data_IF_233447708060
#
_entry.id   IF_233447708060
#
_cell.length_a   1.000
_cell.length_b   1.000
_cell.length_c   1.000
_cell.angle_alpha   90.00
_cell.angle_beta   90.00
_cell.angle_gamma   90.00
#
_symmetry.space_group_name_H-M   'P 1'
#
loop_
_entity.id
_entity.type
_entity.pdbx_description
1 polymer ?
#
# COMPACT_ATOMS: atom_id res chain seq x y z
N UNK A 1 -8.28 -34.82 0.15
CA UNK A 1 -8.15 -33.50 -0.66
C UNK A 1 -9.71 -33.52 -1.18
N UNK A 2 -10.58 -33.07 -0.84
CA UNK A 2 -12.09 -32.50 -1.32
C UNK A 2 -12.10 -32.30 -2.92
N UNK A 3 -12.99 -33.06 -3.59
CA UNK A 3 -13.03 -32.42 -4.81
C UNK A 3 -14.04 -31.47 -5.05
N UNK A 4 -13.91 -30.44 -5.16
CA UNK A 4 -15.12 -29.71 -5.63
C UNK A 4 -15.46 -29.97 -7.19
N UNK A 5 -16.55 -30.17 -7.48
CA UNK A 5 -17.05 -30.53 -8.59
C UNK A 5 -17.33 -29.51 -9.38
N UNK A 6 -16.52 -28.60 -9.84
CA UNK A 6 -15.98 -27.33 -10.97
C UNK A 6 -17.32 -26.82 -11.63
N UNK A 7 -18.27 -28.19 -11.66
CA UNK A 7 -19.59 -28.04 -12.76
C UNK A 7 -21.04 -28.32 -11.96
N UNK A 8 -21.05 -27.45 -10.36
CA UNK A 8 -22.17 -27.28 -9.90
C UNK A 8 -21.92 -25.83 -9.46
N UNK A 9 -22.19 -24.80 -9.81
CA UNK A 9 -22.64 -23.26 -9.46
C UNK A 9 -24.00 -23.84 -8.64
N UNK A 10 -23.62 -23.12 -7.16
CA UNK A 10 -25.45 -23.68 -6.58
C UNK A 10 -26.27 -23.27 -7.65
N UNK A 11 -27.64 -23.80 -7.49
CA UNK A 11 -28.20 -23.02 -7.98
C UNK A 11 -29.00 -21.40 -7.47
N UNK A 12 -28.82 -20.87 -8.27
CA UNK A 12 -29.28 -19.40 -7.44
C UNK A 12 -30.71 -19.61 -7.15
N UNK A 13 -30.66 -19.44 -6.19
CA UNK A 13 -32.38 -19.65 -5.33
C UNK A 13 -32.88 -18.49 -6.03
N UNK A 14 -34.00 -19.22 -6.34
CA UNK A 14 -34.63 -18.13 -7.36
C UNK A 14 -34.94 -17.29 -6.68
N UNK A 15 -34.87 -15.87 -7.51
CA UNK A 15 -34.86 -14.30 -6.75
C UNK A 15 -36.21 -14.18 -5.80
N UNK A 16 -36.23 -14.29 -5.00
CA UNK A 16 -37.05 -13.88 -3.87
C UNK A 16 -36.65 -12.52 -3.41
N UNK A 17 -37.43 -11.38 -3.54
CA UNK A 17 -37.13 -9.85 -2.83
C UNK A 17 -36.26 -10.55 -1.70
N UNK A 18 -35.28 -10.85 -1.39
CA UNK A 18 -34.86 -10.97 0.48
C UNK A 18 -35.53 -10.00 0.74
N UNK A 19 -35.77 -10.54 2.19
CA UNK A 19 -36.27 -9.66 3.22
C UNK A 19 -35.40 -8.51 3.63
N UNK A 20 -34.96 -8.01 3.04
CA UNK A 20 -33.69 -7.14 3.71
C UNK A 20 -33.83 -6.58 4.97
N UNK A 21 -34.23 -6.79 5.77
CA UNK A 21 -34.86 -6.31 6.78
C UNK A 21 -34.12 -7.66 7.97
N UNK A 22 -33.85 -8.79 7.03
CA UNK A 22 -33.24 -9.77 7.91
C UNK A 22 -31.64 -10.20 6.98
N UNK A 23 -31.38 -9.21 6.09
CA UNK A 23 -29.82 -9.07 6.21
C UNK A 23 -28.58 -8.54 7.11
N UNK A 24 -28.22 -9.18 6.95
CA UNK A 24 -26.75 -8.87 7.98
C UNK A 24 -25.82 -8.17 7.34
N UNK A 25 -26.07 -6.77 7.19
CA UNK A 25 -24.82 -6.12 6.64
C UNK A 25 -23.52 -5.86 7.84
N UNK A 26 -22.56 -6.46 7.19
CA UNK A 26 -21.33 -6.69 7.97
C UNK A 26 -20.93 -4.81 7.88
N UNK A 27 -20.67 -4.48 8.86
CA UNK A 27 -19.91 -3.15 8.97
C UNK A 27 -18.77 -3.30 9.17
N UNK A 28 -17.92 -2.98 8.07
CA UNK A 28 -16.52 -2.75 7.86
C UNK A 28 -16.21 -1.46 8.46
N UNK A 29 -15.09 -0.89 8.67
CA UNK A 29 -13.95 -0.13 9.28
C UNK A 29 -13.93 0.17 11.00
N UNK A 30 -13.51 0.91 11.19
CA UNK A 30 -13.24 1.32 12.88
C UNK A 30 -14.03 2.86 13.11
N UNK A 31 -14.29 2.48 14.16
CA UNK A 31 -14.79 4.08 14.42
C UNK A 31 -13.78 4.72 16.02
N UNK A 32 -13.98 6.08 16.61
CA UNK A 32 -12.89 6.13 17.55
C UNK A 32 -12.80 5.15 18.90
N UNK A 33 -13.81 4.74 19.32
CA UNK A 33 -13.91 3.72 20.12
C UNK A 33 -13.01 2.58 19.98
N UNK A 34 -12.58 2.17 19.18
CA UNK A 34 -11.64 1.00 18.45
C UNK A 34 -10.18 0.95 18.57
N UNK A 35 -9.70 2.11 18.80
CA UNK A 35 -8.63 2.77 18.73
C UNK A 35 -8.15 2.90 20.06
N UNK A 36 -6.85 2.20 20.45
CA UNK A 36 -6.20 2.21 22.20
C UNK A 36 -4.54 2.58 21.29
N UNK A 37 -4.44 2.99 22.29
CA UNK A 37 -2.52 3.25 21.90
C UNK A 37 -1.71 2.28 22.22
N UNK A 38 -1.44 1.63 21.33
CA UNK A 38 0.04 0.82 20.98
C UNK A 38 -0.87 -0.56 20.89
N UNK A 39 -2.34 -0.99 20.43
CA UNK A 39 -2.81 -2.36 19.73
C UNK A 39 -2.50 -2.03 18.23
N UNK A 40 -2.13 -3.35 17.99
CA UNK A 40 -1.88 -3.68 16.97
C UNK A 40 -3.16 -4.63 15.74
N UNK A 41 -3.22 -4.11 14.69
CA UNK A 41 -4.04 -4.67 13.31
C UNK A 41 -4.07 -5.27 12.57
N UNK A 42 -4.20 -6.61 12.36
CA UNK A 42 -3.29 -7.13 11.18
C UNK A 42 -4.54 -6.86 10.12
N UNK A 43 -3.60 -6.65 9.07
CA UNK A 43 -5.02 -6.33 7.77
C UNK A 43 -5.55 -7.87 7.35
N UNK A 44 -6.44 -8.40 7.09
CA UNK A 44 -7.12 -10.10 6.88
C UNK A 44 -6.83 -10.84 5.94
N UNK A 45 -6.27 -9.19 4.25
CA UNK A 45 -5.94 -9.53 3.41
C UNK A 45 -4.62 -9.90 2.46
N UNK A 46 -4.31 -10.80 1.73
CA UNK A 46 -2.72 -10.02 1.10
C UNK A 46 -2.84 -9.84 -0.69
N UNK A 47 -1.82 -9.48 -0.86
CA UNK A 47 -2.02 -9.03 -2.30
C UNK A 47 -0.78 -9.75 -3.55
N UNK A 48 -1.05 -10.58 -4.15
CA UNK A 48 0.55 -10.27 -5.02
C UNK A 48 0.25 -9.97 -6.14
N UNK A 49 1.41 -8.73 -6.21
CA UNK A 49 1.97 -8.22 -7.62
C UNK A 49 2.29 -8.90 -8.87
N UNK A 50 1.59 -9.29 -9.38
CA UNK A 50 2.03 -9.77 -10.97
C UNK A 50 2.58 -8.80 -11.65
N UNK A 51 3.49 -9.40 -12.52
CA UNK A 51 4.22 -8.81 -13.80
C UNK A 51 3.34 -7.93 -14.16
N UNK A 52 2.19 -8.36 -14.82
CA UNK A 52 1.40 -7.07 -15.87
C UNK A 52 0.46 -6.18 -15.01
N UNK A 53 0.50 -6.03 -13.76
CA UNK A 53 -0.22 -5.04 -13.01
C UNK A 53 1.15 -4.25 -12.89
N UNK A 54 2.11 -4.68 -12.16
CA UNK A 54 3.87 -4.00 -11.84
C UNK A 54 4.42 -3.29 -13.22
N UNK A 55 3.78 -3.37 -14.20
CA UNK A 55 4.13 -2.73 -15.68
C UNK A 55 2.88 -2.02 -15.91
N UNK A 56 1.96 -2.31 -16.00
CA UNK A 56 0.68 -1.18 -16.26
C UNK A 56 0.75 0.12 -15.56
N UNK A 57 0.65 -0.43 -13.86
CA UNK A 57 1.25 0.88 -12.77
C UNK A 57 2.02 1.83 -13.67
N UNK A 58 3.10 0.84 -14.00
CA UNK A 58 4.47 1.96 -13.87
C UNK A 58 4.19 2.73 -15.51
N UNK A 59 3.69 2.43 -16.42
CA UNK A 59 2.95 2.80 -17.90
C UNK A 59 1.85 3.99 -17.92
N UNK A 60 0.83 3.50 -16.99
CA UNK A 60 -0.03 4.49 -16.22
C UNK A 60 0.48 5.93 -15.75
N UNK A 61 1.10 5.53 -15.09
CA UNK A 61 1.92 6.85 -14.34
C UNK A 61 2.89 7.29 -14.88
N UNK A 62 3.29 6.99 -16.41
CA UNK A 62 4.80 7.60 -17.12
C UNK A 62 5.95 7.34 -16.69
N UNK A 63 6.13 5.90 -15.47
CA UNK A 63 7.12 5.96 -15.04
C UNK A 63 8.27 5.46 -16.45
N UNK A 64 9.38 6.23 -16.55
CA UNK A 64 10.43 6.28 -17.50
C UNK A 64 11.87 5.54 -17.00
N UNK A 65 11.90 5.23 -15.49
CA UNK A 65 13.41 4.66 -15.52
C UNK A 65 12.79 3.12 -15.60
N UNK A 66 13.97 2.38 -16.64
CA UNK A 66 14.14 0.91 -16.58
C UNK A 66 14.10 0.31 -15.71
N UNK A 67 14.88 0.32 -14.31
CA UNK A 67 14.17 -0.23 -13.26
C UNK A 67 12.50 -1.30 -13.51
N UNK A 68 11.88 -0.14 -13.83
CA UNK A 68 10.36 -0.65 -13.54
C UNK A 68 10.07 -1.62 -14.40
N UNK A 69 10.59 -1.06 -15.64
CA UNK A 69 10.52 -1.50 -17.26
C UNK A 69 10.87 -2.60 -17.93
N UNK A 70 12.21 -3.04 -17.39
CA UNK A 70 12.99 -3.69 -18.36
C UNK A 70 13.71 -5.09 -16.79
N UNK A 71 13.34 -6.19 -16.86
CA UNK A 71 14.20 -6.88 -16.38
C UNK A 71 15.76 -7.15 -16.59
N UNK A 72 16.32 -7.11 -17.85
CA UNK A 72 17.58 -7.19 -17.74
C UNK A 72 18.34 -6.13 -17.06
N UNK A 73 18.10 -5.22 -17.63
CA UNK A 73 18.17 -3.60 -17.24
C UNK A 73 18.16 -3.52 -15.61
N UNK A 74 17.29 -4.26 -14.57
CA UNK A 74 17.98 -4.09 -13.37
C UNK A 74 18.40 -5.22 -13.09
N UNK A 75 18.60 -6.28 -13.61
CA UNK A 75 19.61 -7.44 -13.42
C UNK A 75 20.90 -7.24 -13.82
N UNK A 76 21.28 -6.10 -14.96
CA UNK A 76 22.40 -5.05 -15.11
C UNK A 76 22.68 -4.33 -13.84
N UNK A 77 21.96 -3.89 -13.22
CA UNK A 77 22.58 -3.41 -11.78
C UNK A 77 22.09 -4.29 -10.33
N UNK A 78 21.72 -5.65 -10.43
CA UNK A 78 22.43 -5.96 -9.90
C UNK A 78 20.72 -6.92 -8.73
N UNK A 79 19.64 -6.22 -9.15
CA UNK A 79 18.43 -6.65 -8.53
C UNK A 79 17.85 -8.00 -9.47
N UNK A 80 17.54 -8.78 -8.73
CA UNK A 80 16.66 -10.08 -9.21
C UNK A 80 15.81 -10.24 -10.49
N UNK A 81 15.28 -8.92 -10.96
CA UNK A 81 13.84 -8.76 -11.62
C UNK A 81 13.94 -7.38 -11.55
N UNK A 82 13.05 -7.25 -12.57
CA UNK A 82 12.45 -5.54 -12.85
C UNK A 82 11.94 -5.39 -11.12
N UNK A 83 11.67 -4.29 -11.03
CA UNK A 83 10.91 -3.76 -9.86
C UNK A 83 9.77 -3.03 -9.89
N UNK A 84 9.13 -3.67 -8.63
CA UNK A 84 7.46 -2.65 -8.71
C UNK A 84 7.87 -1.47 -8.17
N UNK A 85 7.02 -0.65 -8.45
CA UNK A 85 7.22 0.71 -8.77
C UNK A 85 6.84 1.34 -6.82
N UNK A 86 7.74 1.91 -6.29
CA UNK A 86 7.56 2.03 -4.67
C UNK A 86 6.07 2.42 -4.43
N UNK A 87 6.18 3.41 -5.06
CA UNK A 87 4.30 4.24 -5.19
C UNK A 87 3.36 2.85 -5.19
N UNK A 88 3.31 1.87 -5.93
CA UNK A 88 2.48 0.39 -6.50
C UNK A 88 2.57 0.07 -4.99
N UNK A 89 3.99 -0.25 -4.24
CA UNK A 89 3.90 -0.42 -3.03
C UNK A 89 3.30 -0.12 -1.77
N UNK A 90 3.53 1.28 -1.83
CA UNK A 90 2.48 2.17 -0.84
C UNK A 90 1.00 1.98 -0.99
N UNK A 91 0.79 2.23 -2.28
CA UNK A 91 -1.09 1.98 -2.74
C UNK A 91 -0.86 0.73 -2.28
N UNK A 92 -1.04 -0.21 -2.60
CA UNK A 92 -1.11 -1.96 -1.73
C UNK A 92 -1.26 -1.79 -0.13
N UNK A 93 -0.38 -1.71 0.35
CA UNK A 93 -0.27 -1.63 1.94
C UNK A 93 -1.39 -0.85 2.18
N UNK A 94 -1.41 0.61 1.97
CA UNK A 94 -2.70 1.39 2.05
C UNK A 94 -3.99 1.03 1.70
N UNK A 95 -3.92 0.48 0.91
CA UNK A 95 -5.80 -0.40 0.42
C UNK A 95 -5.87 -1.70 1.73
N UNK A 96 -4.86 -1.83 1.61
CA UNK A 96 -4.94 -3.31 3.06
C UNK A 96 -5.34 -3.12 4.17
N UNK A 97 -4.81 -1.73 4.80
CA UNK A 97 -5.36 -0.92 5.93
C UNK A 97 -6.52 0.06 5.61
N UNK A 98 -6.95 0.39 4.82
CA UNK A 98 -8.14 1.15 4.57
C UNK A 98 -9.15 0.30 4.74
N UNK A 99 -9.40 -0.43 4.27
CA UNK A 99 -10.53 -1.87 4.95
C UNK A 99 -10.57 -2.28 6.20
N UNK A 100 -9.63 -2.06 6.66
CA UNK A 100 -9.53 -2.55 7.97
C UNK A 100 -9.67 -1.42 9.41
N UNK A 101 -8.98 -0.41 8.96
CA UNK A 101 -8.65 0.52 9.64
C UNK A 101 -9.53 1.69 9.44
N UNK A 102 -9.37 2.49 8.83
CA UNK A 102 -10.30 3.68 7.83
C UNK A 102 -11.04 3.60 7.12
N UNK A 103 -12.13 2.47 7.08
CA UNK A 103 -13.10 3.00 5.79
C UNK A 103 -14.05 3.86 5.99
N UNK A 104 -14.22 3.71 7.43
CA UNK A 104 -15.09 5.22 8.11
C UNK A 104 -14.44 6.23 8.14
N UNK A 105 -13.16 6.47 7.70
CA UNK A 105 -12.30 7.90 8.25
C UNK A 105 -13.10 8.89 7.17
N UNK A 106 -13.17 10.42 8.19
CA UNK A 106 -13.46 11.64 7.23
C UNK A 106 -12.62 11.91 6.44
N UNK A 107 -11.58 11.89 7.04
CA UNK A 107 -10.22 12.46 6.57
C UNK A 107 -8.86 11.81 6.51
N UNK A 108 -8.10 11.82 5.25
CA UNK A 108 -6.82 11.46 5.60
C UNK A 108 -5.84 12.64 5.63
N UNK A 109 -5.29 13.04 6.75
CA UNK A 109 -4.38 14.42 7.25
C UNK A 109 -3.23 14.57 6.71
N UNK A 110 -2.49 13.10 6.76
CA UNK A 110 -1.37 12.89 6.13
C UNK A 110 -0.78 11.85 5.94
N UNK A 111 0.55 11.59 5.70
CA UNK A 111 1.37 10.97 5.35
C UNK A 111 2.83 11.24 6.03
N UNK A 112 3.42 10.64 7.05
CA UNK A 112 5.22 10.90 7.77
C UNK A 112 5.75 9.85 7.70
N UNK A 113 7.25 10.19 7.56
CA UNK A 113 8.13 9.13 7.55
C UNK A 113 7.95 7.74 6.94
N UNK A 114 7.82 8.10 5.27
CA UNK A 114 7.28 6.86 4.68
C UNK A 114 8.47 6.37 4.03
N UNK A 115 8.88 5.20 4.55
CA UNK A 115 10.47 4.76 4.10
C UNK A 115 10.04 3.14 2.95
N UNK A 116 10.49 3.25 2.03
CA UNK A 116 10.83 2.17 1.08
C UNK A 116 12.29 1.42 1.73
N UNK A 117 12.02 0.34 1.96
CA UNK A 117 13.40 -0.92 2.52
C UNK A 117 13.95 -1.80 1.79
N UNK A 118 13.08 -2.20 1.42
CA UNK A 118 13.55 -3.28 0.41
C UNK A 118 13.00 -3.51 -0.98
N UNK A 119 13.73 -3.78 -2.23
CA UNK A 119 12.80 -3.87 -3.34
C UNK A 119 12.03 -4.95 -3.30
N UNK A 120 10.98 -4.80 -3.78
CA UNK A 120 9.31 -5.61 -4.27
C UNK A 120 9.87 -6.18 -5.60
N UNK A 121 9.20 -7.53 -5.78
CA UNK A 121 9.60 -7.92 -7.33
C UNK A 121 8.29 -8.51 -7.59
N UNK A 122 7.99 -8.32 -9.19
CA UNK A 122 6.67 -9.01 -9.61
C UNK A 122 6.52 -10.50 -8.80
N UNK A 123 5.84 -11.16 -8.44
CA UNK A 123 5.57 -12.03 -7.58
C UNK A 123 5.58 -12.34 -6.20
N UNK A 124 5.76 -11.01 -5.36
CA UNK A 124 5.67 -11.12 -4.00
C UNK A 124 4.45 -10.56 -3.94
N UNK A 125 4.00 -10.76 -2.49
CA UNK A 125 2.82 -11.31 -1.83
C UNK A 125 2.89 -10.62 -0.55
N UNK A 126 2.36 -9.06 -0.56
CA UNK A 126 2.56 -8.03 0.88
C UNK A 126 1.15 -8.39 1.23
N UNK A 127 1.76 -8.17 2.60
CA UNK A 127 0.45 -8.23 3.78
C UNK A 127 1.18 -7.32 4.67
N UNK A 128 -0.04 -6.29 5.79
CA UNK A 128 -0.19 -5.08 5.97
C UNK A 128 -0.58 -5.19 7.67
N UNK A 129 0.38 -4.72 8.70
CA UNK A 129 0.04 -4.37 9.80
C UNK A 129 0.60 -3.09 10.60
N UNK A 130 -0.92 -2.39 11.07
CA UNK A 130 -0.96 -1.14 11.47
C UNK A 130 -0.85 -0.97 13.13
N UNK A 131 0.09 -0.28 13.66
CA UNK A 131 -0.33 0.10 15.58
C UNK A 131 -0.71 1.35 15.09
N UNK A 132 -1.54 1.77 16.77
CA UNK A 132 -1.66 2.79 17.09
C UNK A 132 -1.14 3.68 17.54
N UNK A 133 -0.18 5.54 17.43
CA UNK A 133 0.37 5.21 17.96
C UNK A 133 -0.30 6.30 19.24
N UNK A 134 -1.02 7.39 18.73
CA UNK A 134 -1.92 7.90 19.93
C UNK A 134 -3.13 8.09 19.09
N UNK A 135 -4.15 8.28 20.15
CA UNK A 135 -5.39 9.04 19.48
C UNK A 135 -5.80 9.94 20.32
N UNK A 136 -6.14 11.07 19.77
CA UNK A 136 -6.87 12.40 20.38
C UNK A 136 -8.34 12.62 20.27
N UNK A 137 -8.72 12.46 21.49
CA UNK A 137 -10.77 12.90 21.60
C UNK A 137 -10.54 14.36 21.31
N UNK A 138 -11.45 14.95 20.89
CA UNK A 138 -11.65 16.25 20.31
C UNK A 138 -13.08 16.91 21.36
N UNK A 139 -13.63 16.23 21.77
CA UNK A 139 -14.76 16.64 22.55
C UNK A 139 -15.98 15.00 22.55
N UNK A 140 -16.78 15.20 23.28
CA UNK A 140 -18.00 14.14 23.28
C UNK A 140 -18.98 14.41 22.08
N UNK A 141 -19.10 13.21 21.08
CA UNK A 141 -19.61 13.29 19.63
C UNK A 141 -18.92 13.90 18.43
N UNK A 142 -17.85 13.98 18.99
CA UNK A 142 -16.99 14.90 17.62
C UNK A 142 -15.95 13.27 17.08
N UNK A 143 -15.50 13.66 16.52
CA UNK A 143 -14.67 13.01 15.34
C UNK A 143 -13.06 13.32 15.79
N UNK A 144 -12.45 11.95 16.21
CA UNK A 144 -11.18 12.63 16.91
C UNK A 144 -9.84 11.98 15.55
N UNK A 145 -8.80 12.46 16.13
CA UNK A 145 -7.65 12.08 15.49
C UNK A 145 -6.74 10.73 15.67
N UNK A 146 -6.73 9.61 14.77
CA UNK A 146 -5.49 8.71 15.25
C UNK A 146 -4.41 8.93 14.52
N UNK A 147 -3.74 8.37 15.06
CA UNK A 147 -2.20 8.61 14.56
C UNK A 147 -1.47 7.14 14.49
N UNK A 148 -1.50 6.90 13.50
CA UNK A 148 -0.88 5.17 13.38
C UNK A 148 0.60 5.14 12.14
N UNK A 149 1.38 4.05 12.89
CA UNK A 149 2.26 3.35 11.66
C UNK A 149 1.86 2.19 11.13
N UNK A 150 2.38 2.09 9.76
CA UNK A 150 1.90 0.93 8.97
C UNK A 150 2.96 0.00 8.53
N UNK A 151 3.76 -1.21 8.66
CA UNK A 151 4.44 -1.58 8.23
C UNK A 151 3.37 -2.52 6.84
N UNK A 152 4.29 -2.41 5.62
CA UNK A 152 4.15 -3.89 4.91
C UNK A 152 5.17 -4.74 4.81
N UNK A 153 4.88 -6.26 4.73
CA UNK A 153 5.70 -6.99 4.65
C UNK A 153 5.29 -7.67 3.74
N UNK A 154 6.52 -8.73 2.69
CA UNK A 154 6.47 -9.24 2.05
C UNK A 154 6.35 -11.03 2.44
N UNK A 155 6.09 -12.12 1.56
CA UNK A 155 6.08 -13.22 2.06
C UNK A 155 7.05 -14.42 2.79
N UNK A 156 7.88 -13.38 3.18
CA UNK A 156 9.11 -13.52 3.93
C UNK A 156 9.38 -13.58 5.29
N UNK A 157 7.87 -12.73 5.27
CA UNK A 157 8.02 -11.76 6.59
C UNK A 157 9.10 -10.78 6.94
N UNK A 158 9.46 -9.93 5.67
CA UNK A 158 10.70 -9.14 5.45
C UNK A 158 10.06 -7.66 5.27
N UNK A 159 10.02 -6.66 6.26
CA UNK A 159 9.29 -4.87 6.23
C UNK A 159 9.81 -4.69 4.45
N UNK A 160 9.11 -4.15 3.82
CA UNK A 160 9.59 -3.84 2.44
C UNK A 160 9.26 -1.90 2.65
N UNK A 161 8.03 -1.45 3.28
CA UNK A 161 7.78 -0.72 3.46
C UNK A 161 7.24 -0.26 4.95
N UNK A 162 7.56 0.90 5.70
CA UNK A 162 6.97 1.45 6.70
C UNK A 162 6.52 3.29 6.77
N UNK A 163 5.44 3.69 7.25
CA UNK A 163 4.75 4.81 7.20
C UNK A 163 4.09 4.99 8.27
N UNK A 164 4.48 6.45 8.55
CA UNK A 164 2.79 6.47 9.78
C UNK A 164 1.76 7.59 8.46
N UNK A 165 1.20 7.32 9.70
CA UNK A 165 -0.32 8.41 8.55
C UNK A 165 -1.17 8.66 10.22
N UNK A 166 -2.17 10.12 10.06
CA UNK A 166 -3.13 11.01 10.51
C UNK A 166 -4.26 10.83 10.07
N UNK A 167 -5.35 10.30 10.42
CA UNK A 167 -6.51 9.94 10.19
C UNK A 167 -8.00 10.54 10.98
N UNK A 168 -8.88 11.05 10.57
CA UNK A 168 -9.49 11.64 10.53
C UNK A 168 -10.95 10.75 11.36
N UNK A 169 -11.55 9.85 12.35
CA UNK A 169 -12.08 9.32 12.41
C UNK A 169 -13.29 9.70 13.55
N UNK A 170 -14.85 9.37 12.75
CA UNK A 170 -15.92 9.46 13.37
C UNK A 170 -16.05 8.69 14.92
N UNK A 171 -16.63 9.36 16.06
CA UNK A 171 -17.06 9.01 17.30
C UNK A 171 -17.65 7.58 16.88
N UNK A 172 -17.57 6.45 18.04
CA UNK A 172 -18.50 5.51 18.30
C UNK A 172 -20.09 5.77 18.50
N UNK A 173 -20.85 4.79 18.11
CA UNK A 173 -21.98 4.91 18.73
C UNK A 173 -22.00 4.79 20.57
N UNK A 174 -21.40 4.67 21.03
CA UNK A 174 -21.29 4.45 22.11
C UNK A 174 -22.06 2.46 22.99
N UNK A 175 -22.40 2.14 21.89
CA UNK A 175 -23.44 0.48 22.27
C UNK A 175 -22.84 -0.67 21.56
N UNK A 176 -22.19 -0.46 20.33
CA UNK A 176 -21.32 -1.74 19.73
C UNK A 176 -20.28 -1.80 21.17
N UNK A 177 -19.76 -3.00 20.64
CA UNK A 177 -18.63 -3.69 21.33
C UNK A 177 -17.53 -2.93 20.43
N UNK A 178 -16.53 -2.59 21.13
CA UNK A 178 -15.59 -1.66 20.17
C UNK A 178 -14.34 -3.30 19.59
N UNK A 179 -13.86 -3.08 18.60
CA UNK A 179 -13.47 -3.85 17.92
C UNK A 179 -11.42 -3.30 17.93
N UNK A 180 -11.04 -3.86 19.06
CA UNK A 180 -10.02 -3.96 19.64
C UNK A 180 -8.79 -4.34 18.60
N UNK A 181 -7.33 -3.83 18.59
CA UNK A 181 -5.87 -4.99 18.14
C UNK A 181 -5.61 -5.31 19.43
N UNK A 182 -4.67 -5.82 18.79
CA UNK A 182 -3.95 -7.01 20.00
C UNK A 182 -2.56 -5.89 19.90
N UNK A 183 -2.08 -5.17 21.41
CA UNK A 183 -1.01 -4.44 21.95
C UNK A 183 0.46 -5.96 21.86
N UNK A 184 -0.37 -7.11 21.81
CA UNK A 184 1.05 -7.89 21.92
C UNK A 184 1.64 -8.97 20.54
N UNK A 185 0.67 -8.22 19.85
CA UNK A 185 1.18 -8.71 18.23
C UNK A 185 2.58 -8.11 17.63
N UNK A 186 3.44 -8.86 17.43
CA UNK A 186 4.93 -8.77 16.64
C UNK A 186 4.59 -7.31 15.76
N UNK A 187 5.73 -6.52 16.07
CA UNK A 187 5.52 -5.30 15.21
C UNK A 187 7.04 -4.61 15.46
N UNK A 188 7.68 -5.37 14.08
CA UNK A 188 9.22 -4.73 13.75
C UNK A 188 9.44 -3.86 13.13
N UNK A 189 9.30 -2.87 13.97
CA UNK A 189 9.85 -1.33 13.13
C UNK A 189 10.77 -1.40 13.26
N UNK A 190 11.61 -0.94 11.86
CA UNK A 190 13.02 -0.55 11.59
C UNK A 190 13.48 0.62 11.73
N UNK A 191 14.14 0.40 13.14
CA UNK A 191 14.79 2.38 13.58
C UNK A 191 15.84 2.48 12.77
N UNK A 192 16.64 2.46 12.16
CA UNK A 192 17.70 3.17 11.36
C UNK A 192 17.27 2.76 9.82
N UNK A 193 16.38 3.47 9.12
CA UNK A 193 15.79 3.11 7.84
C UNK A 193 16.79 2.64 6.81
N UNK A 194 17.61 2.28 6.29
CA UNK A 194 18.37 2.29 4.32
C UNK A 194 17.13 1.30 3.76
N UNK A 195 17.41 2.02 2.57
CA UNK A 195 16.98 1.05 1.38
C UNK A 195 18.13 0.00 1.01
N UNK A 196 17.82 -1.31 0.99
CA UNK A 196 18.33 -2.52 0.42
C UNK A 196 18.89 -2.20 -0.92
N UNK A 197 20.05 -1.52 -1.21
CA UNK A 197 20.91 -1.89 -2.41
C UNK A 197 21.85 -2.53 -2.78
N UNK A 198 21.69 -3.04 -3.84
CA UNK A 198 22.38 -4.44 -4.64
C UNK A 198 23.86 -3.53 -4.28
N UNK A 199 24.84 -4.54 -4.71
CA UNK A 199 26.37 -3.43 -4.63
C UNK A 199 26.31 -3.32 -6.11
N UNK A 200 26.70 -1.75 -5.96
CA UNK A 200 26.85 -1.31 -7.58
C UNK A 200 27.75 -1.71 -8.50
N UNK A 201 26.97 -2.00 -9.69
CA UNK A 201 27.82 -2.64 -10.70
C UNK A 201 27.85 -1.97 -11.35
N UNK A 202 29.33 -1.38 -12.01
CA UNK A 202 29.65 -0.78 -12.99
C UNK A 202 28.56 -0.94 -14.15
N UNK A 203 27.89 0.12 -14.82
CA UNK A 203 27.09 -0.78 -16.33
C UNK A 203 27.81 -0.94 -17.66
N UNK A 204 27.70 -1.99 -18.24
CA UNK A 204 28.40 -2.45 -19.15
C UNK A 204 27.75 -1.81 -20.54
N UNK A 205 29.22 -1.12 -21.41
CA UNK A 205 28.22 -0.48 -21.97
C UNK A 205 27.12 -0.52 -22.57
N UNK A 206 27.01 -1.78 -23.32
CA UNK A 206 25.86 -2.21 -23.96
C UNK A 206 23.94 -1.75 -22.72
N UNK A 207 24.68 -1.38 -21.60
CA UNK A 207 22.87 -1.28 -21.21
C UNK A 207 23.09 0.23 -21.37
N UNK A 208 23.65 0.76 -22.13
CA UNK A 208 23.44 2.50 -21.74
C UNK A 208 22.21 2.86 -22.91
N UNK A 209 22.53 2.23 -23.88
CA UNK A 209 21.38 2.71 -25.07
C UNK A 209 19.84 2.28 -24.58
N UNK A 210 19.57 1.69 -23.17
CA UNK A 210 18.48 1.34 -22.22
C UNK A 210 17.95 3.11 -22.04
N UNK A 211 18.81 3.81 -21.79
CA UNK A 211 18.54 5.25 -21.35
C UNK A 211 19.04 6.37 -22.52
N UNK A 212 17.62 6.80 -23.34
CA UNK A 212 18.49 8.04 -23.76
C UNK A 212 19.20 9.21 -23.41
N UNK A 213 18.78 9.96 -22.34
CA UNK A 213 19.01 10.92 -22.15
C UNK A 213 19.60 10.97 -20.38
N UNK A 214 21.42 10.76 -19.94
CA UNK A 214 21.55 10.86 -18.82
C UNK A 214 21.74 12.19 -18.16
N UNK A 215 21.33 12.14 -16.91
CA UNK A 215 21.25 13.18 -15.82
C UNK A 215 22.05 12.45 -14.91
N UNK A 216 23.19 12.48 -14.11
CA UNK A 216 23.78 12.10 -13.30
C UNK A 216 24.07 13.09 -12.05
N UNK A 217 23.93 12.72 -11.28
CA UNK A 217 24.20 13.34 -9.58
C UNK A 217 25.07 14.77 -9.93
N UNK A 218 26.14 14.45 -10.64
CA UNK A 218 27.52 15.41 -11.06
C UNK A 218 26.64 16.80 -11.35
N UNK A 219 25.42 16.20 -12.27
CA UNK A 219 25.08 17.10 -13.74
C UNK A 219 24.13 18.63 -12.45
N UNK A 220 23.51 17.70 -10.81
CA UNK A 220 22.91 18.77 -10.12
C UNK A 220 23.69 20.04 -9.51
N UNK A 221 23.21 21.23 -9.07
CA UNK A 221 23.81 22.01 -8.19
C UNK A 221 22.42 21.89 -7.27
N UNK A 222 22.82 22.60 -6.20
CA UNK A 222 22.35 23.30 -5.56
C UNK A 222 21.52 24.36 -5.36
N UNK A 223 20.31 24.75 -5.23
CA UNK A 223 19.67 25.55 -5.96
C UNK A 223 18.79 25.79 -7.20
N UNK A 224 19.52 24.89 -8.16
CA UNK A 224 19.15 24.88 -8.90
C UNK A 224 17.67 24.38 -9.72
N UNK A 225 16.80 25.44 -10.63
CA UNK A 225 15.20 24.72 -10.84
C UNK A 225 15.84 24.01 -12.14
N UNK A 226 14.74 22.84 -12.37
CA UNK A 226 14.54 22.16 -13.53
C UNK A 226 13.08 22.23 -13.75
N UNK A 227 12.81 22.67 -14.58
CA UNK A 227 11.15 23.32 -16.39
C UNK A 227 11.38 21.88 -16.13
N UNK A 228 10.23 21.19 -16.33
CA UNK A 228 10.05 19.90 -17.12
C UNK A 228 8.98 20.24 -17.81
N UNK A 229 9.32 20.27 -19.53
CA UNK A 229 8.50 20.20 -20.60
C UNK A 229 7.42 19.24 -21.04
N UNK A 230 7.57 18.59 -20.15
CA UNK A 230 6.40 17.74 -20.81
C UNK A 230 5.11 17.32 -19.55
N UNK A 231 3.98 17.56 -20.50
CA UNK A 231 3.04 17.54 -19.44
C UNK A 231 2.40 16.37 -20.05
N UNK A 232 1.60 15.89 -18.99
CA UNK A 232 0.38 14.97 -19.08
C UNK A 232 -1.28 15.19 -18.32
N UNK A 233 -2.45 15.37 -19.21
CA UNK A 233 -3.37 15.27 -18.86
C UNK A 233 -4.14 14.19 -17.70
N UNK A 234 -3.84 14.36 -16.20
CA UNK A 234 -4.52 13.59 -15.77
C UNK A 234 -5.83 13.66 -16.31
N UNK A 235 -6.91 12.22 -16.34
CA UNK A 235 -7.89 11.81 -16.73
C UNK A 235 -8.47 10.74 -15.89
N UNK A 236 -9.96 10.63 -15.51
CA UNK A 236 -10.58 10.14 -14.85
C UNK A 236 -10.43 8.08 -15.01
N UNK A 237 -9.63 7.78 -15.95
CA UNK A 237 -8.82 6.70 -16.08
C UNK A 237 -7.69 6.45 -15.10
N UNK A 238 -7.10 7.72 -14.59
CA UNK A 238 -6.16 7.25 -13.62
C UNK A 238 -6.90 7.44 -12.20
N UNK A 239 -7.65 7.52 -12.03
CA UNK A 239 -8.16 7.24 -10.78
C UNK A 239 -8.87 5.96 -10.44
N UNK A 240 -9.18 4.77 -11.22
CA UNK A 240 -9.24 3.52 -10.93
C UNK A 240 -7.90 2.85 -10.37
N UNK A 241 -6.60 2.97 -11.21
CA UNK A 241 -5.51 2.65 -10.68
C UNK A 241 -5.22 2.75 -9.31
N UNK A 242 -5.65 3.48 -8.61
CA UNK A 242 -5.13 4.12 -7.21
C UNK A 242 -6.20 3.35 -6.40
N UNK A 243 -7.77 3.37 -7.09
CA UNK A 243 -8.31 2.46 -6.24
C UNK A 243 -8.77 0.92 -6.16
N UNK A 244 -7.69 0.34 -7.18
CA UNK A 244 -8.19 -0.95 -7.86
C UNK A 244 -8.21 -2.22 -7.38
N UNK A 245 -7.53 -1.63 -5.86
CA UNK A 245 -7.32 -2.53 -4.68
C UNK A 245 -8.17 -2.47 -3.63
N UNK A 246 -8.64 -1.42 -4.00
CA UNK A 246 -9.88 -1.07 -2.82
C UNK A 246 -11.06 -2.07 -2.46
#
# INVERSE_FOLDING_TARGET
MAKFPLNSFPELAPSHPADISKSIQKEYGRTLDDFVDGDVFLHPRAFTIDRTFAQEFATVFHESSPLFLSAPYAQAHGFTDMLVHPLQVFNVILSLGVQNNSEKAIANLGYYNVQFLKPVYPGDTLTGRTRVLSKKVRGEGKPGIVHVNTLGLNQRGEVVIQYERKIMIPPGDGKSAPKRGDANLPFPVVKDPSYELPDAKSLSSDMKHHTLSNTYFEDFEAGQILVHKNMRTITDEHVPWTYRMG
#
